data_IF_165671769704
#
_entry.id   IF_165671769704
#
_cell.length_a   1.000
_cell.length_b   1.000
_cell.length_c   1.000
_cell.angle_alpha   90.00
_cell.angle_beta   90.00
_cell.angle_gamma   90.00
#
_symmetry.space_group_name_H-M   'P 1'
#
loop_
_entity.id
_entity.type
_entity.pdbx_description
1 polymer ?
#
# COMPACT_ATOMS: atom_id res chain seq x y z
N UNK A 1 1.35 6.53 -11.77
CA UNK A 1 0.83 5.76 -11.90
C UNK A 1 -0.27 7.26 -10.53
N UNK A 2 -1.65 6.51 -10.42
CA UNK A 2 -2.44 7.19 -9.69
C UNK A 2 -2.36 6.31 -8.44
N UNK A 3 -2.19 7.57 -7.43
CA UNK A 3 -2.68 7.30 -5.64
C UNK A 3 -3.60 8.28 -5.00
N UNK A 4 -4.49 8.10 -4.43
CA UNK A 4 -5.21 8.55 -3.58
C UNK A 4 -4.70 8.92 -1.95
N UNK A 5 -4.48 10.11 -2.27
CA UNK A 5 -3.95 10.94 -0.98
C UNK A 5 -3.96 11.98 -0.11
N UNK A 6 -4.18 11.27 1.47
CA UNK A 6 -5.29 11.84 2.11
C UNK A 6 -4.28 13.01 3.08
N UNK A 7 -4.34 14.43 2.89
CA UNK A 7 -3.63 15.46 3.93
C UNK A 7 -4.33 15.95 5.24
N UNK A 8 -5.03 15.14 5.20
CA UNK A 8 -5.92 15.37 6.62
C UNK A 8 -7.51 15.33 6.66
N UNK A 9 -7.93 15.20 7.33
CA UNK A 9 -9.68 14.65 7.23
C UNK A 9 -10.00 16.18 6.41
N UNK A 10 -10.82 15.20 5.28
CA UNK A 10 -11.65 15.69 4.32
C UNK A 10 -10.59 16.26 3.35
N UNK A 11 -9.95 16.27 3.07
CA UNK A 11 -8.62 16.51 1.87
C UNK A 11 -8.44 15.02 1.68
N UNK A 12 -8.59 14.55 0.73
CA UNK A 12 -8.50 13.84 -0.14
C UNK A 12 -8.34 14.11 -2.04
N UNK A 13 -7.09 13.74 -2.10
CA UNK A 13 -6.70 13.72 -3.88
C UNK A 13 -6.32 12.83 -4.50
N UNK A 14 -6.90 12.86 -6.08
CA UNK A 14 -6.09 11.36 -6.28
C UNK A 14 -4.46 12.47 -7.48
N UNK A 15 -3.89 11.96 -7.33
CA UNK A 15 -2.18 12.90 -7.23
C UNK A 15 -1.62 11.52 -8.47
N UNK A 16 -0.75 11.89 -9.53
CA UNK A 16 0.09 10.92 -10.53
C UNK A 16 1.35 11.06 -9.85
N UNK A 17 1.64 9.80 -9.20
CA UNK A 17 3.33 9.03 -9.01
C UNK A 17 4.19 8.32 -9.67
N UNK A 18 5.15 8.44 -9.95
CA UNK A 18 5.83 7.41 -10.74
C UNK A 18 5.87 5.85 -10.24
N UNK A 19 6.09 5.02 -11.07
CA UNK A 19 5.86 4.06 -10.63
C UNK A 19 7.06 3.53 -9.82
N UNK A 20 7.45 2.82 -8.61
CA UNK A 20 8.61 2.87 -7.83
C UNK A 20 9.65 2.08 -8.32
N UNK A 21 10.77 1.78 -7.78
CA UNK A 21 11.79 1.27 -8.61
C UNK A 21 11.51 -0.10 -7.50
N UNK A 22 11.97 -1.46 -8.59
CA UNK A 22 12.05 -2.99 -8.03
C UNK A 22 13.89 -2.70 -7.37
N UNK A 23 13.67 -3.48 -6.08
CA UNK A 23 14.32 -3.22 -5.67
C UNK A 23 14.83 -5.15 -5.63
N UNK A 24 16.23 -5.75 -5.76
CA UNK A 24 16.46 -7.05 -5.94
C UNK A 24 15.38 -8.55 -4.77
N UNK A 25 15.36 -7.48 -3.79
CA UNK A 25 14.55 -8.27 -2.58
C UNK A 25 12.98 -8.46 -2.58
N UNK A 26 12.49 -7.53 -3.76
CA UNK A 26 11.15 -7.21 -3.80
C UNK A 26 10.02 -7.57 -5.46
N UNK A 27 9.09 -7.68 -5.19
CA UNK A 27 8.01 -8.19 -6.10
C UNK A 27 6.95 -6.68 -6.22
N UNK A 28 6.84 -6.66 -7.58
CA UNK A 28 6.13 -5.57 -7.90
C UNK A 28 4.85 -6.13 -8.28
N UNK A 29 3.27 -5.45 -7.77
CA UNK A 29 2.08 -5.81 -8.57
C UNK A 29 1.20 -4.97 -8.93
N UNK A 30 0.67 -5.04 -10.05
CA UNK A 30 -0.29 -4.28 -10.93
C UNK A 30 -1.27 -4.50 -10.16
N UNK A 31 -2.02 -3.20 -9.15
CA UNK A 31 -3.27 -3.18 -8.45
C UNK A 31 -4.41 -3.73 -9.40
N UNK A 32 -4.83 -4.70 -9.03
CA UNK A 32 -6.50 -5.24 -9.78
C UNK A 32 -7.62 -4.74 -8.98
N UNK A 33 -7.82 -4.95 -7.90
CA UNK A 33 -8.68 -4.39 -6.54
C UNK A 33 -8.16 -4.07 -5.33
N UNK A 34 -9.01 -2.91 -5.19
CA UNK A 34 -8.36 -2.43 -3.50
C UNK A 34 -10.39 -2.45 -3.03
N UNK A 35 -9.91 -2.20 -1.60
CA UNK A 35 -11.10 -2.52 -0.53
C UNK A 35 -10.72 -1.30 -0.26
N UNK A 36 -11.68 -1.05 1.18
CA UNK A 36 -11.82 0.43 1.83
C UNK A 36 -11.96 0.33 3.36
N UNK A 37 -11.04 0.09 4.22
CA UNK A 37 -10.98 -0.48 5.47
C UNK A 37 -11.85 1.18 6.56
N UNK A 38 -12.22 0.36 7.23
CA UNK A 38 -12.71 2.00 8.24
C UNK A 38 -11.60 2.59 8.71
N UNK A 39 -10.15 2.13 8.79
CA UNK A 39 -9.31 3.34 8.84
C UNK A 39 -9.06 4.24 8.34
N UNK A 40 -9.27 3.90 6.52
CA UNK A 40 -9.51 4.81 5.62
C UNK A 40 -10.56 5.66 6.17
N UNK A 41 -11.52 5.45 6.36
CA UNK A 41 -12.98 6.34 6.83
C UNK A 41 -12.56 7.29 7.72
N UNK A 42 -11.59 6.54 8.71
CA UNK A 42 -10.92 7.48 10.09
C UNK A 42 -10.14 8.60 9.94
N UNK A 43 -9.70 8.26 8.75
CA UNK A 43 -8.30 9.14 8.23
C UNK A 43 -9.25 10.28 7.48
N UNK A 44 -10.12 9.74 6.50
CA UNK A 44 -10.58 10.99 5.93
C UNK A 44 -11.72 11.79 6.88
N UNK A 45 -12.51 11.06 7.29
CA UNK A 45 -13.28 12.04 8.20
C UNK A 45 -12.68 12.70 9.79
N UNK A 46 -11.62 12.00 10.13
CA UNK A 46 -11.29 12.78 11.59
C UNK A 46 -9.70 13.32 11.24
N UNK A 47 -8.87 12.92 10.16
CA UNK A 47 -7.94 13.15 10.41
C UNK A 47 -6.87 11.95 11.28
N UNK A 48 -7.24 11.00 11.53
CA UNK A 48 -6.77 10.12 12.32
C UNK A 48 -7.93 9.36 13.12
N UNK A 49 -7.24 8.01 14.23
CA UNK A 49 -7.95 7.61 14.82
C UNK A 49 -6.95 7.36 16.55
N UNK A 50 -7.49 7.75 17.57
CA UNK A 50 -6.75 7.85 18.84
C UNK A 50 -5.74 8.59 19.17
N UNK A 51 -4.59 8.35 19.08
CA UNK A 51 -3.27 9.53 19.09
C UNK A 51 -2.53 9.32 17.89
N UNK A 52 -2.86 8.63 16.29
CA UNK A 52 -2.76 8.31 15.35
C UNK A 52 -3.23 9.89 14.37
N UNK A 53 -2.51 10.22 14.11
CA UNK A 53 -3.09 11.60 13.28
C UNK A 53 -1.69 11.77 12.10
N UNK A 54 -2.95 11.96 10.74
CA UNK A 54 -2.33 12.35 9.57
C UNK A 54 -1.65 13.62 10.17
N UNK A 55 -0.15 13.34 9.74
CA UNK A 55 1.19 14.42 10.40
C UNK A 55 1.24 14.93 8.59
N UNK A 56 1.66 13.91 7.78
CA UNK A 56 2.16 14.24 6.01
C UNK A 56 0.99 13.40 5.54
N UNK A 57 1.17 14.09 4.44
CA UNK A 57 0.02 13.42 3.06
C UNK A 57 0.32 12.05 2.80
N UNK A 58 -0.57 11.11 3.67
CA UNK A 58 -0.70 9.98 3.42
C UNK A 58 -1.68 8.84 2.11
N UNK A 59 -0.59 7.93 1.29
CA UNK A 59 -1.51 7.25 0.59
C UNK A 59 -2.27 6.06 1.03
N UNK A 60 -3.91 6.29 0.73
CA UNK A 60 -4.64 5.63 1.39
C UNK A 60 -4.83 3.86 0.66
N UNK A 61 -5.05 2.74 0.49
CA UNK A 61 -5.54 1.94 0.44
C UNK A 61 -4.75 0.74 0.98
N UNK A 62 -4.79 -0.34 1.55
CA UNK A 62 -3.97 -1.44 2.42
C UNK A 62 -4.94 -2.73 2.06
N UNK A 63 -5.59 -3.02 1.91
CA UNK A 63 -6.72 -3.94 1.33
C UNK A 63 -6.83 -4.26 -0.44
N UNK A 64 -5.88 -4.61 -0.47
CA UNK A 64 -5.52 -4.68 -2.12
C UNK A 64 -5.40 -6.50 -2.53
N UNK A 65 -5.53 -6.33 -4.18
CA UNK A 65 -5.02 -7.45 -4.40
C UNK A 65 -4.76 -7.36 -6.32
N UNK A 66 -3.83 -8.12 -6.56
CA UNK A 66 -2.94 -7.68 -7.61
C UNK A 66 -2.39 -8.81 -8.46
N UNK A 67 -2.13 -8.65 -9.56
CA UNK A 67 -0.91 -9.76 -10.37
C UNK A 67 0.00 -8.97 -10.23
N UNK A 68 1.60 -10.16 -10.28
CA UNK A 68 2.73 -9.89 -10.20
C UNK A 68 3.20 -9.46 -11.68
N UNK A 69 3.40 -8.13 -11.65
CA UNK A 69 4.44 -7.48 -12.86
C UNK A 69 5.76 -7.39 -13.47
N UNK A 70 6.52 -7.71 -12.11
CA UNK A 70 8.05 -7.37 -12.06
C UNK A 70 8.16 -8.61 -10.55
N UNK A 71 9.31 -8.97 -10.74
CA UNK A 71 10.18 -9.74 -9.78
C UNK A 71 11.52 -9.57 -9.44
N UNK A 72 11.86 -9.09 -8.32
CA UNK A 72 13.70 -8.74 -8.19
C UNK A 72 14.26 -10.19 -8.33
N UNK A 73 15.53 -9.79 -8.65
CA UNK A 73 16.67 -10.76 -9.00
C UNK A 73 16.55 -11.78 -8.25
N UNK A 74 16.84 -11.55 -6.80
CA UNK A 74 16.77 -12.35 -5.43
C UNK A 74 15.47 -12.72 -4.65
N UNK A 75 14.80 -12.20 -5.94
CA UNK A 75 13.23 -13.38 -5.25
C UNK A 75 13.23 -14.70 -5.61
N UNK A 76 12.97 -15.58 -4.92
CA UNK A 76 12.30 -17.29 -5.18
C UNK A 76 11.20 -17.33 -5.04
N UNK A 77 10.59 -18.44 -6.18
CA UNK A 77 8.91 -18.60 -6.09
C UNK A 77 8.07 -17.57 -6.30
N UNK A 78 8.35 -16.96 -6.92
CA UNK A 78 7.58 -15.63 -7.41
C UNK A 78 7.83 -15.66 -9.17
N UNK A 79 6.50 -15.14 -9.66
CA UNK A 79 6.13 -15.26 -11.38
C UNK A 79 5.38 -14.17 -11.70
N UNK A 80 6.54 -13.39 -12.94
CA UNK A 80 5.06 -12.69 -13.31
C UNK A 80 4.04 -13.22 -13.87
N UNK A 81 2.72 -12.77 -13.62
CA UNK A 81 0.93 -12.99 -13.96
C UNK A 81 0.91 -13.91 -12.73
N UNK A 82 1.42 -13.93 -11.71
CA UNK A 82 0.91 -14.71 -10.17
C UNK A 82 -0.25 -13.60 -10.18
N UNK A 83 -1.32 -14.01 -9.85
CA UNK A 83 -2.29 -13.40 -8.54
C UNK A 83 -2.27 -13.41 -7.11
N UNK A 84 -1.98 -12.06 -6.41
CA UNK A 84 -1.75 -12.47 -5.19
C UNK A 84 -2.00 -11.52 -4.42
N UNK A 85 -2.84 -12.01 -3.07
CA UNK A 85 -3.14 -10.77 -2.01
C UNK A 85 -2.22 -9.82 -1.35
N UNK A 86 -2.16 -8.47 -1.06
CA UNK A 86 -1.03 -8.07 -0.47
C UNK A 86 -1.39 -7.22 1.03
N UNK A 87 -0.34 -7.92 1.97
CA UNK A 87 -0.61 -8.03 3.06
C UNK A 87 0.54 -6.25 3.35
N UNK A 88 -0.19 -5.68 4.12
CA UNK A 88 0.23 -4.43 4.20
C UNK A 88 1.72 -4.88 5.89
N UNK A 89 1.56 -5.76 6.43
CA UNK A 89 2.45 -5.87 7.44
C UNK A 89 3.55 -6.17 7.11
N UNK A 90 4.52 -5.44 7.49
CA UNK A 90 5.83 -6.16 6.98
C UNK A 90 6.58 -6.22 8.49
N UNK A 91 7.01 -7.63 9.14
CA UNK A 91 7.18 -8.05 10.62
C UNK A 91 8.85 -7.95 10.28
N UNK A 92 9.35 -7.72 11.20
CA UNK A 92 10.71 -7.66 11.32
C UNK A 92 11.91 -8.89 11.38
N UNK A 93 11.22 -9.50 11.75
CA UNK A 93 11.51 -11.31 11.40
C UNK A 93 12.17 -11.43 12.93
N UNK A 94 12.44 -10.43 13.66
CA UNK A 94 13.57 -10.88 15.12
C UNK A 94 13.02 -10.59 16.18
N UNK A 95 11.88 -10.22 16.34
CA UNK A 95 10.88 -10.01 17.52
C UNK A 95 10.34 -11.20 17.56
N UNK A 96 9.63 -11.15 19.19
CA UNK A 96 8.57 -12.38 19.34
C UNK A 96 7.14 -12.43 19.02
N UNK A 97 7.02 -11.13 18.74
CA UNK A 97 5.56 -10.72 17.82
C UNK A 97 5.70 -10.94 16.23
#
# INVERSE_FOLDING_TARGET
MQVVMCAGAGQLSVQDHPIPELSADMIRAKVAFGGICGSDLHYYQHGGFGTVRVKEPLALGHEVSGVVDAVGADVEGRYVGERIAISPSRPCGHCRF
#
